data_IF_310709229490
#
_entry.id   IF_310709229490
#
_cell.length_a   1.000
_cell.length_b   1.000
_cell.length_c   1.000
_cell.angle_alpha   90.00
_cell.angle_beta   90.00
_cell.angle_gamma   90.00
#
_symmetry.space_group_name_H-M   'P 1'
#
loop_
_entity.id
_entity.type
_entity.pdbx_description
1 polymer ?
#
# COMPACT_ATOMS: atom_id res chain seq x y z
N UNK A 1 -65.18 27.96 14.74
CA UNK A 1 -63.73 27.26 15.01
C UNK A 1 -63.78 25.71 15.24
N UNK A 2 -63.12 25.20 14.63
CA UNK A 2 -62.61 23.74 15.24
C UNK A 2 -61.08 23.07 15.67
N UNK A 3 -61.03 22.70 16.65
CA UNK A 3 -59.62 22.16 17.04
C UNK A 3 -58.59 21.57 16.73
N UNK A 4 -57.58 22.20 17.10
CA UNK A 4 -56.48 21.34 16.24
C UNK A 4 -55.83 20.04 17.08
N UNK A 5 -56.18 19.30 16.65
CA UNK A 5 -55.25 17.61 17.15
C UNK A 5 -54.01 18.24 17.18
N UNK A 6 -53.28 17.54 18.23
CA UNK A 6 -51.69 18.17 18.28
C UNK A 6 -51.66 16.30 17.82
N UNK A 7 -50.44 16.15 16.82
CA UNK A 7 -49.74 15.19 16.65
C UNK A 7 -48.79 15.01 17.09
N UNK A 8 -48.15 14.37 17.47
CA UNK A 8 -47.07 14.23 17.76
C UNK A 8 -46.24 13.35 16.80
N UNK A 9 -45.26 13.91 16.52
CA UNK A 9 -44.21 12.64 15.87
C UNK A 9 -43.88 11.43 16.63
N UNK A 10 -43.58 10.50 16.45
CA UNK A 10 -42.95 9.54 17.16
C UNK A 10 -41.47 10.02 16.42
N UNK A 11 -40.47 9.97 17.52
CA UNK A 11 -38.79 10.55 17.70
C UNK A 11 -38.51 9.03 16.91
N UNK A 12 -38.11 9.22 15.66
CA UNK A 12 -37.39 8.08 14.85
C UNK A 12 -35.65 8.20 15.21
N UNK A 13 -35.37 7.40 16.50
CA UNK A 13 -34.00 6.93 17.18
C UNK A 13 -33.54 6.41 15.57
N UNK A 14 -32.56 7.34 14.77
CA UNK A 14 -31.46 6.82 14.08
C UNK A 14 -30.60 6.14 14.29
N UNK A 15 -30.26 4.78 14.91
CA UNK A 15 -29.50 4.07 15.01
C UNK A 15 -28.34 4.00 14.68
N UNK A 16 -27.00 4.41 14.87
CA UNK A 16 -25.94 4.81 14.26
C UNK A 16 -25.39 3.41 13.83
N UNK A 17 -25.51 2.74 12.51
CA UNK A 17 -24.70 1.48 12.36
C UNK A 17 -23.63 1.36 12.43
N UNK A 18 -22.92 0.42 12.96
CA UNK A 18 -21.89 -0.20 13.48
C UNK A 18 -20.77 0.47 12.73
N UNK A 19 -19.45 0.80 12.98
CA UNK A 19 -18.27 0.97 12.38
C UNK A 19 -17.79 -0.24 11.93
N UNK A 20 -18.21 -0.83 11.16
CA UNK A 20 -17.65 -2.42 10.17
C UNK A 20 -16.38 -2.29 9.77
N UNK A 21 -15.63 -2.11 10.66
CA UNK A 21 -14.33 -2.64 10.13
C UNK A 21 -13.93 -3.99 9.87
N UNK A 22 -13.93 -4.18 8.27
CA UNK A 22 -13.69 -5.44 7.87
C UNK A 22 -12.20 -6.04 8.25
N UNK A 23 -11.97 -6.91 8.78
CA UNK A 23 -10.72 -7.62 9.09
C UNK A 23 -9.83 -8.55 7.78
N UNK A 24 -9.50 -7.44 6.63
CA UNK A 24 -8.97 -7.92 5.40
C UNK A 24 -7.53 -7.54 5.78
N UNK A 25 -6.51 -8.68 6.45
CA UNK A 25 -5.82 -9.01 6.16
C UNK A 25 -5.08 -9.93 4.97
N UNK A 26 -4.34 -9.18 3.82
CA UNK A 26 -4.01 -10.16 2.75
C UNK A 26 -3.07 -11.26 3.59
N UNK A 27 -3.43 -12.71 3.58
CA UNK A 27 -2.84 -13.15 4.08
C UNK A 27 -1.82 -14.31 2.83
N UNK A 28 -0.60 -13.41 3.01
CA UNK A 28 0.43 -14.02 2.11
C UNK A 28 0.49 -15.62 2.55
N UNK A 29 0.15 -16.52 2.07
CA UNK A 29 -0.22 -17.99 2.53
C UNK A 29 1.19 -18.38 2.60
N UNK A 30 2.00 -19.33 3.74
CA UNK A 30 3.08 -19.69 3.73
C UNK A 30 2.85 -21.13 2.94
N UNK A 31 2.84 -21.35 1.57
CA UNK A 31 2.56 -22.40 0.91
C UNK A 31 4.11 -23.10 0.53
N UNK A 32 5.37 -21.98 0.68
CA UNK A 32 6.59 -22.10 0.62
C UNK A 32 7.59 -23.64 1.11
N UNK A 33 6.48 -24.42 2.01
CA UNK A 33 7.26 -25.27 3.06
C UNK A 33 6.03 -26.52 3.38
N UNK A 34 5.33 -26.53 2.27
CA UNK A 34 4.94 -28.50 2.44
C UNK A 34 5.76 -29.49 1.83
N UNK A 35 5.91 -29.89 2.88
CA UNK A 35 6.95 -31.20 2.35
C UNK A 35 6.56 -32.42 1.34
N UNK A 36 7.64 -32.46 0.58
CA UNK A 36 7.29 -33.48 -0.96
C UNK A 36 6.98 -34.69 -0.82
N UNK A 37 6.52 -34.64 0.06
CA UNK A 37 5.54 -36.43 1.01
C UNK A 37 4.05 -35.98 0.69
N UNK A 38 3.37 -34.78 1.03
CA UNK A 38 2.11 -34.89 0.74
C UNK A 38 1.65 -35.57 -0.58
N UNK A 39 0.32 -36.01 -0.27
CA UNK A 39 -0.31 -36.90 -1.35
C UNK A 39 -0.67 -35.97 -2.16
N UNK A 40 -0.39 -36.05 -3.88
CA UNK A 40 -0.75 -35.38 -4.82
C UNK A 40 -2.22 -34.35 -4.85
N UNK A 41 -3.21 -35.54 -4.26
CA UNK A 41 -5.12 -35.55 -4.31
C UNK A 41 -5.31 -35.02 -2.64
N UNK A 42 -4.45 -34.44 -2.51
CA UNK A 42 -4.71 -33.73 -0.73
C UNK A 42 -4.19 -31.93 -1.31
N UNK A 43 -2.87 -31.66 -2.12
CA UNK A 43 -2.83 -30.69 -2.57
C UNK A 43 -3.38 -29.95 -3.44
N UNK A 44 -3.86 -31.08 -4.67
CA UNK A 44 -5.10 -30.50 -5.47
C UNK A 44 -6.62 -29.76 -4.98
N UNK A 45 -6.92 -30.73 -3.70
CA UNK A 45 -8.13 -30.38 -2.92
C UNK A 45 -7.94 -29.11 -1.87
N UNK A 46 -6.73 -28.58 -1.48
CA UNK A 46 -5.92 -27.81 -0.88
C UNK A 46 -5.86 -26.22 -1.95
N UNK A 47 -6.13 -26.57 -2.70
CA UNK A 47 -5.63 -25.60 -4.08
C UNK A 47 -6.93 -25.34 -4.29
N UNK A 48 -7.70 -26.50 -4.89
CA UNK A 48 -9.03 -25.72 -4.99
C UNK A 48 -9.79 -25.20 -4.19
N UNK A 49 -10.16 -25.94 -2.33
CA UNK A 49 -10.63 -24.82 -1.57
C UNK A 49 -10.39 -23.83 -1.45
N UNK A 50 -9.08 -23.29 -1.45
CA UNK A 50 -8.31 -21.81 -2.12
C UNK A 50 -9.34 -20.93 -2.98
N UNK A 51 -9.13 -21.51 -4.25
CA UNK A 51 -9.64 -20.66 -4.98
C UNK A 51 -11.20 -21.04 -5.00
N UNK A 52 -11.90 -21.37 -4.28
CA UNK A 52 -13.18 -21.41 -3.90
C UNK A 52 -13.43 -20.41 -3.19
N UNK A 53 -12.50 -20.32 -2.09
CA UNK A 53 -12.80 -19.19 -1.00
C UNK A 53 -12.37 -17.93 -1.74
N UNK A 54 -11.50 -17.64 -2.51
CA UNK A 54 -10.91 -16.42 -2.89
C UNK A 54 -12.57 -15.96 -4.06
N UNK A 55 -13.26 -16.63 -5.05
CA UNK A 55 -13.97 -16.59 -5.10
C UNK A 55 -15.16 -16.17 -4.66
N UNK A 56 -15.48 -17.10 -3.32
CA UNK A 56 -16.48 -16.12 -2.41
C UNK A 56 -16.32 -14.98 -1.97
N UNK A 57 -14.80 -14.78 -1.57
CA UNK A 57 -14.69 -13.47 -1.27
C UNK A 57 -14.51 -12.52 -2.63
N UNK A 58 -14.01 -12.47 -3.16
CA UNK A 58 -14.43 -11.37 -4.07
C UNK A 58 -15.93 -11.40 -4.67
N UNK A 59 -17.48 -12.83 -4.41
CA UNK A 59 -18.66 -12.13 -4.74
C UNK A 59 -18.95 -11.53 -3.45
N UNK A 60 -18.31 -11.86 -2.08
CA UNK A 60 -18.95 -10.98 -0.69
C UNK A 60 -18.51 -9.60 -0.68
N UNK A 61 -17.13 -9.17 -1.88
CA UNK A 61 -16.83 -7.83 -1.90
C UNK A 61 -17.41 -7.25 -2.48
N UNK A 62 -18.09 -7.66 -3.79
CA UNK A 62 -18.89 -7.22 -4.84
C UNK A 62 -20.38 -6.93 -4.48
N UNK A 63 -20.60 -7.59 -3.61
CA UNK A 63 -22.31 -7.41 -2.97
C UNK A 63 -22.19 -6.25 -1.99
N UNK A 64 -21.08 -6.53 -1.31
CA UNK A 64 -21.34 -5.34 0.03
C UNK A 64 -20.75 -3.57 -0.81
N UNK A 65 -20.20 -3.93 -2.40
CA UNK A 65 -19.85 -2.62 -2.78
C UNK A 65 -21.15 -2.31 -3.64
N UNK A 66 -22.73 -3.26 -3.66
CA UNK A 66 -23.59 -3.15 -4.80
C UNK A 66 -24.48 -2.09 -3.69
N UNK A 67 -24.72 -2.77 -2.19
CA UNK A 67 -25.24 -2.32 -1.56
C UNK A 67 -24.84 -0.78 -0.85
N UNK A 68 -23.54 -0.86 -1.20
CA UNK A 68 -23.16 0.76 -0.99
C UNK A 68 -23.88 1.69 -1.59
N UNK A 69 -23.69 1.35 -3.21
CA UNK A 69 -24.11 2.22 -4.33
C UNK A 69 -25.62 2.42 -4.24
N UNK A 70 -26.18 1.40 -3.70
CA UNK A 70 -27.50 1.57 -3.84
C UNK A 70 -27.92 2.56 -2.62
N UNK A 71 -27.30 2.27 -1.71
CA UNK A 71 -27.55 3.35 -0.12
C UNK A 71 -26.71 4.63 -0.68
N UNK A 72 -26.08 4.76 -1.24
CA UNK A 72 -25.55 6.51 -1.78
C UNK A 72 -26.62 6.94 -2.79
N UNK A 73 -27.24 6.34 -3.54
CA UNK A 73 -28.14 6.47 -4.68
C UNK A 73 -29.79 7.07 -3.49
N UNK A 74 -29.95 5.89 -2.53
CA UNK A 74 -30.96 6.84 -1.88
C UNK A 74 -30.99 7.95 -1.23
N UNK A 75 -29.37 8.18 -0.11
CA UNK A 75 -29.11 9.43 0.46
C UNK A 75 -29.07 10.23 -0.14
N UNK A 76 -28.92 10.51 -1.94
CA UNK A 76 -28.00 11.60 -2.83
C UNK A 76 -29.71 12.09 -2.73
N UNK A 77 -30.81 11.10 -3.14
CA UNK A 77 -32.07 11.61 -3.03
C UNK A 77 -32.54 11.87 -2.26
N UNK A 78 -32.50 11.86 -0.80
CA UNK A 78 -32.59 12.58 0.59
C UNK A 78 -32.43 13.84 0.57
N UNK A 79 -30.86 13.97 0.30
CA UNK A 79 -30.38 14.76 0.50
C UNK A 79 -30.73 16.36 -0.64
N UNK A 80 -31.30 15.79 -1.83
CA UNK A 80 -32.29 16.74 -3.00
C UNK A 80 -33.66 17.23 -2.38
N UNK A 81 -34.15 16.26 -1.75
CA UNK A 81 -35.52 16.38 -1.19
C UNK A 81 -35.47 17.41 0.14
N UNK A 82 -34.38 17.12 1.20
CA UNK A 82 -34.10 17.91 2.04
C UNK A 82 -34.17 19.52 1.85
N UNK A 83 -32.81 19.60 1.38
CA UNK A 83 -32.44 20.69 0.52
C UNK A 83 -33.24 21.39 -0.06
N UNK A 84 -34.11 20.87 -0.65
CA UNK A 84 -35.24 22.13 -1.47
C UNK A 84 -36.39 22.25 -0.19
N UNK A 85 -36.20 21.34 0.93
CA UNK A 85 -37.54 21.79 2.10
C UNK A 85 -36.99 22.87 3.16
N UNK A 86 -35.36 22.73 3.36
CA UNK A 86 -34.86 23.20 4.31
C UNK A 86 -33.71 23.78 4.33
N UNK A 87 -33.14 24.35 3.02
CA UNK A 87 -32.16 24.64 2.78
C UNK A 87 -30.83 24.29 3.02
N UNK A 88 -29.74 24.58 1.92
CA UNK A 88 -28.28 23.47 2.22
C UNK A 88 -27.68 23.95 3.44
N UNK A 89 -28.16 24.91 3.93
CA UNK A 89 -27.23 24.76 5.44
C UNK A 89 -27.86 24.18 6.46
N UNK A 90 -29.05 23.67 6.44
CA UNK A 90 -29.41 22.47 7.37
C UNK A 90 -28.59 21.63 8.14
N UNK A 91 -28.41 21.76 9.39
CA UNK A 91 -27.52 20.43 9.59
C UNK A 91 -27.86 19.27 9.52
N UNK A 92 -29.13 18.94 9.29
CA UNK A 92 -29.95 17.14 8.54
C UNK A 92 -28.95 17.38 7.33
N UNK A 93 -29.28 18.51 6.13
CA UNK A 93 -28.67 17.76 4.69
C UNK A 93 -27.08 18.15 4.97
N UNK A 94 -26.45 18.64 5.77
CA UNK A 94 -25.13 18.69 6.12
C UNK A 94 -24.24 17.62 6.51
N UNK A 95 -25.49 16.52 7.73
CA UNK A 95 -25.04 15.21 7.82
C UNK A 95 -25.54 14.02 6.80
N UNK A 96 -26.37 14.22 6.08
CA UNK A 96 -26.25 13.30 4.94
C UNK A 96 -25.28 13.89 4.01
N UNK A 97 -25.17 14.67 3.56
CA UNK A 97 -23.87 15.09 2.38
C UNK A 97 -22.72 14.52 3.01
N UNK A 98 -22.31 14.47 4.65
CA UNK A 98 -21.04 13.91 5.20
C UNK A 98 -21.53 12.08 4.93
N UNK A 99 -22.28 11.65 5.26
CA UNK A 99 -22.34 10.10 4.94
C UNK A 99 -22.25 10.14 3.27
N UNK A 100 -23.01 10.47 2.83
CA UNK A 100 -22.86 10.57 1.06
C UNK A 100 -21.68 10.22 0.60
N UNK A 101 -20.61 11.40 1.19
CA UNK A 101 -19.01 11.55 1.10
C UNK A 101 -18.56 10.04 1.76
N UNK A 102 -18.45 9.66 2.84
CA UNK A 102 -18.25 8.63 3.39
C UNK A 102 -18.54 7.39 2.66
N UNK A 103 -19.91 7.48 1.80
CA UNK A 103 -19.56 5.91 1.75
C UNK A 103 -18.92 5.78 0.19
N UNK A 104 -19.02 7.54 -0.67
CA UNK A 104 -18.61 7.20 -1.37
C UNK A 104 -16.75 6.72 -1.47
N UNK A 105 -16.25 6.96 -0.22
CA UNK A 105 -14.78 6.88 -0.30
C UNK A 105 -14.89 5.15 -0.09
N UNK A 106 -16.01 5.02 0.81
CA UNK A 106 -15.67 2.81 0.74
C UNK A 106 -16.20 2.35 0.02
N UNK A 107 -17.29 2.89 -1.46
CA UNK A 107 -17.01 2.63 -2.32
C UNK A 107 -16.38 2.63 -3.50
N UNK A 108 -14.87 3.72 -3.28
CA UNK A 108 -13.64 3.71 -3.89
C UNK A 108 -12.92 2.26 -3.67
N UNK A 109 -12.80 2.33 -2.32
CA UNK A 109 -11.72 1.15 -1.42
C UNK A 109 -12.18 -0.19 -1.91
N UNK A 110 -13.59 -0.43 -1.90
CA UNK A 110 -14.08 -1.83 -2.05
C UNK A 110 -13.57 -1.95 -3.97
N UNK A 111 -13.53 -1.18 -4.52
CA UNK A 111 -13.38 -0.98 -6.02
C UNK A 111 -11.77 -1.76 -6.07
N UNK A 112 -11.13 -1.15 -4.95
CA UNK A 112 -9.62 -1.25 -5.11
C UNK A 112 -9.00 -2.83 -4.56
N UNK A 113 -9.91 -3.00 -3.51
CA UNK A 113 -9.96 -4.31 -2.83
C UNK A 113 -10.44 -5.55 -4.03
N UNK A 114 -11.56 -5.60 -5.00
CA UNK A 114 -11.78 -6.23 -5.77
C UNK A 114 -10.75 -6.55 -6.97
N UNK A 115 -10.23 -5.53 -7.00
CA UNK A 115 -9.00 -5.81 -8.07
C UNK A 115 -7.78 -6.27 -7.63
N UNK A 116 -7.42 -6.56 -6.35
CA UNK A 116 -6.95 -6.80 -5.78
C UNK A 116 -6.55 -8.52 -5.39
N UNK A 117 -8.12 -8.59 -4.97
CA UNK A 117 -8.84 -9.92 -4.07
C UNK A 117 -8.93 -10.96 -6.51
N UNK A 118 -8.58 -10.43 -7.68
CA UNK A 118 -8.56 -10.92 -8.32
C UNK A 118 -7.17 -10.89 -9.15
N UNK A 119 -6.13 -11.04 -8.68
CA UNK A 119 -4.67 -10.60 -9.33
C UNK A 119 -4.52 -12.56 -8.64
N UNK A 120 -3.81 -12.88 -9.74
CA UNK A 120 -3.19 -14.54 -9.08
C UNK A 120 -2.12 -14.52 -9.39
N UNK A 121 -0.92 -14.78 -8.46
CA UNK A 121 0.35 -14.90 -8.76
C UNK A 121 1.10 -15.78 -9.13
N UNK A 122 1.82 -16.01 -10.27
CA UNK A 122 1.91 -17.17 -10.95
C UNK A 122 3.13 -17.91 -10.27
N UNK A 123 2.73 -19.49 -9.93
CA UNK A 123 3.54 -20.60 -9.58
C UNK A 123 5.41 -20.52 -10.03
N UNK A 124 5.81 -20.36 -9.36
CA UNK A 124 7.29 -20.37 -9.93
C UNK A 124 8.16 -21.92 -9.15
N UNK A 125 8.85 -22.46 -9.76
CA UNK A 125 10.16 -23.42 -9.68
C UNK A 125 10.47 -22.84 -8.23
N UNK A 126 10.97 -23.49 -7.06
CA UNK A 126 11.61 -23.60 -6.14
C UNK A 126 12.73 -22.56 -6.27
N UNK A 127 13.34 -23.50 -7.89
CA UNK A 127 14.85 -22.74 -8.28
C UNK A 127 14.87 -21.37 -8.71
N UNK A 128 13.73 -21.14 -9.45
CA UNK A 128 13.10 -19.85 -10.01
C UNK A 128 13.14 -18.58 -9.21
N UNK A 129 13.24 -17.60 -9.70
CA UNK A 129 12.70 -16.42 -8.54
C UNK A 129 11.82 -15.58 -8.92
N UNK A 130 11.18 -14.72 -8.57
CA UNK A 130 9.87 -14.50 -8.68
C UNK A 130 9.79 -12.82 -7.96
N UNK A 131 9.99 -11.55 -8.94
CA UNK A 131 9.66 -10.59 -8.54
C UNK A 131 7.88 -10.00 -8.79
N UNK A 132 7.34 -9.45 -7.93
CA UNK A 132 5.93 -9.05 -8.30
C UNK A 132 5.56 -8.13 -7.43
N UNK A 133 4.78 -7.41 -8.02
CA UNK A 133 4.12 -5.55 -7.59
C UNK A 133 2.96 -5.55 -8.26
N UNK A 134 2.24 -4.25 -8.05
CA UNK A 134 1.67 -3.81 -8.09
C UNK A 134 2.34 -2.22 -9.07
N UNK A 135 1.41 -1.29 -10.16
CA UNK A 135 1.63 -0.26 -10.40
C UNK A 135 0.89 0.69 -10.57
N UNK A 136 -0.20 1.71 -9.48
CA UNK A 136 -1.16 2.19 -9.48
C UNK A 136 -1.17 3.40 -9.41
N UNK A 137 -2.49 4.53 -9.52
CA UNK A 137 -2.55 6.14 -9.30
C UNK A 137 -2.43 6.27 -7.89
N UNK A 138 -2.80 7.46 -7.91
CA UNK A 138 -2.84 8.50 -6.58
C UNK A 138 -4.38 7.69 -5.50
N UNK A 139 -5.43 6.72 -6.70
CA UNK A 139 -6.82 6.57 -6.17
C UNK A 139 -6.23 5.04 -5.69
N UNK A 140 -5.25 4.26 -6.12
CA UNK A 140 -4.68 3.12 -6.03
C UNK A 140 -5.23 1.97 -6.91
N UNK A 141 -5.73 2.65 -8.32
CA UNK A 141 -6.48 1.56 -8.96
C UNK A 141 -5.01 1.16 -9.88
N UNK A 142 -5.00 0.21 -10.56
CA UNK A 142 -4.36 -0.15 -11.24
C UNK A 142 -3.78 0.66 -12.64
N UNK A 143 -2.41 0.76 -12.95
CA UNK A 143 -2.41 1.14 -14.04
C UNK A 143 -1.79 0.06 -15.20
N UNK A 144 -2.63 -0.51 -16.53
CA UNK A 144 -2.75 -1.32 -17.51
C UNK A 144 -1.60 -1.19 -18.65
N UNK A 145 -0.83 -1.84 -19.12
CA UNK A 145 0.26 -1.83 -20.18
C UNK A 145 1.27 -0.80 -19.85
N UNK A 146 1.54 -0.68 -18.81
CA UNK A 146 2.97 -0.38 -17.99
C UNK A 146 4.16 -1.51 -18.47
N UNK A 147 5.55 -1.34 -18.93
CA UNK A 147 6.29 -2.46 -19.44
C UNK A 147 7.56 -2.30 -17.82
N UNK A 148 7.61 -3.76 -17.00
CA UNK A 148 7.86 -3.48 -15.78
C UNK A 148 9.51 -4.21 -16.52
N UNK A 149 10.59 -4.14 -15.93
CA UNK A 149 12.04 -4.69 -16.23
C UNK A 149 12.82 -4.43 -14.95
N UNK A 150 14.13 -4.81 -15.00
CA UNK A 150 15.04 -4.90 -14.03
C UNK A 150 16.62 -3.80 -14.92
N UNK A 151 16.96 -2.97 -13.79
CA UNK A 151 18.01 -2.70 -14.52
C UNK A 151 18.90 -2.39 -13.86
N UNK A 152 20.42 -2.32 -14.07
CA UNK A 152 21.69 -2.51 -13.21
C UNK A 152 22.05 -1.16 -12.27
N UNK A 153 22.33 -1.02 -11.10
CA UNK A 153 22.78 -0.02 -10.62
C UNK A 153 23.06 1.87 -11.63
N UNK A 154 23.88 1.13 -12.72
CA UNK A 154 23.83 2.07 -13.92
C UNK A 154 22.84 2.62 -14.66
N UNK A 155 21.44 1.68 -14.32
CA UNK A 155 20.12 2.13 -14.77
C UNK A 155 20.25 1.49 -16.25
N UNK A 156 21.03 0.30 -16.96
CA UNK A 156 21.04 -0.32 -17.99
C UNK A 156 19.69 -1.53 -18.10
N UNK A 157 19.24 -1.66 -18.36
CA UNK A 157 18.03 -2.62 -18.41
C UNK A 157 18.73 -4.08 -18.92
N UNK A 158 18.69 -5.22 -17.64
CA UNK A 158 19.64 -6.28 -17.65
C UNK A 158 18.31 -7.62 -18.67
N UNK A 159 18.26 -7.37 -19.76
CA UNK A 159 17.46 -7.92 -21.01
C UNK A 159 16.95 -9.32 -20.34
N UNK A 160 17.95 -9.90 -20.04
CA UNK A 160 17.95 -11.70 -19.44
C UNK A 160 17.10 -11.71 -18.57
N UNK A 161 16.82 -11.09 -17.61
CA UNK A 161 16.03 -11.08 -16.95
C UNK A 161 14.61 -11.02 -16.77
N UNK A 162 14.42 -10.69 -18.22
CA UNK A 162 12.75 -10.42 -18.65
C UNK A 162 12.15 -9.23 -18.52
N UNK A 163 11.06 -9.26 -18.88
CA UNK A 163 9.92 -7.78 -19.14
C UNK A 163 8.42 -8.65 -18.85
N UNK A 164 7.79 -7.54 -17.63
CA UNK A 164 6.58 -8.01 -17.66
C UNK A 164 5.60 -6.92 -18.18
N UNK A 165 4.78 -6.87 -18.52
CA UNK A 165 3.13 -6.03 -18.42
C UNK A 165 2.56 -5.44 -17.50
N UNK A 166 2.16 -4.65 -17.07
CA UNK A 166 0.94 -4.41 -16.27
C UNK A 166 -0.46 -4.82 -16.63
N UNK A 167 -1.01 -5.30 -15.73
CA UNK A 167 -2.44 -6.01 -16.13
C UNK A 167 -3.29 -4.67 -15.84
N UNK A 168 -4.66 -4.74 -15.81
CA UNK A 168 -5.90 -4.19 -15.58
C UNK A 168 -6.01 -3.48 -13.75
N UNK A 169 -5.38 -4.41 -12.84
CA UNK A 169 -4.95 -4.51 -11.80
C UNK A 169 -4.14 -3.73 -11.21
N UNK A 170 -3.02 -3.20 -12.38
CA UNK A 170 -1.77 -2.68 -12.11
C UNK A 170 -0.77 -3.80 -12.19
N UNK A 171 -1.17 -5.22 -11.67
CA UNK A 171 -0.07 -6.27 -11.20
C UNK A 171 0.43 -6.26 -12.47
N UNK A 172 1.90 -7.08 -11.85
CA UNK A 172 2.93 -7.53 -13.09
C UNK A 172 3.60 -8.79 -12.36
N UNK A 173 4.72 -9.53 -13.09
CA UNK A 173 5.17 -10.50 -12.22
C UNK A 173 6.42 -11.20 -13.23
N UNK A 174 7.79 -11.01 -12.82
CA UNK A 174 9.29 -10.93 -13.56
C UNK A 174 9.05 -12.48 -12.79
N UNK A 175 8.92 -13.81 -13.61
CA UNK A 175 9.59 -14.50 -13.31
C UNK A 175 10.98 -15.25 -13.87
N UNK A 176 12.03 -15.18 -13.13
CA UNK A 176 13.52 -14.94 -13.53
C UNK A 176 14.38 -16.34 -13.23
N UNK A 177 14.03 -17.45 -14.31
CA UNK A 177 14.80 -18.54 -14.82
C UNK A 177 16.28 -18.78 -13.70
N UNK A 178 16.22 -19.84 -12.83
CA UNK A 178 17.84 -19.89 -12.14
C UNK A 178 19.12 -20.19 -12.95
N UNK A 179 19.28 -20.73 -14.11
CA UNK A 179 20.13 -20.73 -15.28
C UNK A 179 20.35 -19.27 -15.70
N UNK A 180 19.25 -18.61 -16.17
CA UNK A 180 19.37 -17.50 -16.01
C UNK A 180 19.97 -16.08 -15.19
N UNK A 181 19.63 -16.66 -13.61
CA UNK A 181 20.31 -15.77 -12.36
C UNK A 181 21.64 -16.09 -12.64
N UNK A 182 21.95 -17.50 -12.90
CA UNK A 182 23.44 -17.59 -12.85
C UNK A 182 24.40 -17.16 -14.43
N UNK A 183 23.68 -16.53 -15.38
CA UNK A 183 24.51 -16.15 -16.59
C UNK A 183 24.79 -14.99 -16.46
N UNK A 184 24.00 -13.74 -15.70
CA UNK A 184 23.73 -12.66 -15.34
C UNK A 184 24.31 -11.96 -13.61
N UNK A 185 24.66 -13.71 -12.87
CA UNK A 185 25.27 -13.36 -11.43
C UNK A 185 26.57 -12.31 -11.23
N UNK A 186 27.36 -11.81 -12.27
CA UNK A 186 28.24 -10.76 -12.41
C UNK A 186 27.61 -9.13 -12.58
N UNK A 187 26.39 -9.07 -13.14
CA UNK A 187 25.92 -7.87 -13.66
C UNK A 187 24.91 -7.06 -12.11
N UNK A 188 24.46 -8.38 -11.67
CA UNK A 188 23.76 -8.22 -10.88
C UNK A 188 23.78 -8.26 -9.49
N UNK A 189 25.48 -8.11 -9.23
CA UNK A 189 25.79 -8.43 -7.72
C UNK A 189 26.16 -7.54 -6.69
N UNK A 190 25.95 -5.65 -7.50
CA UNK A 190 25.83 -4.74 -7.12
C UNK A 190 24.12 -4.87 -6.79
N UNK A 191 23.35 -5.35 -6.96
CA UNK A 191 22.00 -5.40 -7.19
C UNK A 191 21.36 -4.82 -8.12
N UNK A 192 19.60 -4.88 -8.12
CA UNK A 192 19.27 -4.24 -9.55
C UNK A 192 17.89 -3.27 -8.86
N UNK A 193 17.57 -2.58 -9.89
CA UNK A 193 15.99 -1.62 -9.13
C UNK A 193 15.07 -2.20 -10.14
N UNK A 194 14.22 -2.01 -10.17
CA UNK A 194 12.97 -1.97 -10.41
C UNK A 194 12.57 -0.65 -11.94
N UNK A 195 12.18 -0.86 -12.56
CA UNK A 195 12.20 0.16 -13.50
C UNK A 195 10.43 -0.31 -14.38
N UNK A 196 10.14 1.27 -14.83
CA UNK A 196 9.05 0.93 -15.47
C UNK A 196 8.99 1.98 -16.41
N UNK A 197 8.43 1.10 -17.70
CA UNK A 197 8.21 2.36 -19.23
C UNK A 197 6.70 2.50 -19.31
N UNK A 198 7.02 2.99 -20.28
CA UNK A 198 5.44 3.53 -20.49
C UNK A 198 5.01 2.49 -21.86
N UNK A 199 3.88 2.79 -22.83
CA UNK A 199 3.93 2.27 -23.77
C UNK A 199 5.18 2.57 -25.25
N UNK A 200 5.30 3.28 -25.03
CA UNK A 200 6.55 4.23 -26.63
C UNK A 200 7.60 3.58 -25.84
N UNK A 201 8.39 3.10 -24.44
CA UNK A 201 9.28 2.50 -24.41
C UNK A 201 10.11 3.74 -23.45
N UNK A 202 9.46 4.54 -23.23
CA UNK A 202 10.15 5.79 -22.31
C UNK A 202 10.27 5.40 -20.61
N UNK A 203 10.98 5.71 -20.10
CA UNK A 203 11.52 5.20 -18.80
C UNK A 203 10.98 6.16 -18.22
N UNK A 204 9.65 5.94 -17.29
CA UNK A 204 8.65 6.52 -16.47
C UNK A 204 9.09 6.50 -14.94
N UNK A 205 9.40 5.64 -14.86
CA UNK A 205 9.63 5.24 -12.61
C UNK A 205 10.81 4.31 -12.75
N UNK A 206 12.04 4.67 -11.65
CA UNK A 206 12.64 3.73 -11.05
C UNK A 206 12.49 3.62 -9.96
N UNK A 207 12.59 2.45 -9.22
CA UNK A 207 12.07 2.22 -8.09
C UNK A 207 13.34 2.55 -7.04
N UNK A 208 13.06 2.68 -5.65
CA UNK A 208 14.66 3.47 -5.06
C UNK A 208 15.12 2.52 -4.40
N UNK A 209 14.69 0.83 -3.90
CA UNK A 209 14.97 0.09 -3.32
C UNK A 209 15.71 -0.82 -4.19
N UNK A 210 17.08 -1.09 -3.65
CA UNK A 210 18.50 -1.96 -4.40
C UNK A 210 17.30 -3.43 -4.34
N UNK A 211 17.63 -3.70 -5.02
CA UNK A 211 16.76 -5.87 -4.90
C UNK A 211 17.93 -6.38 -4.84
N UNK A 212 18.14 -7.14 -4.16
CA UNK A 212 19.60 -8.28 -4.37
C UNK A 212 18.46 -9.71 -4.72
N UNK A 213 19.24 -10.29 -5.71
CA UNK A 213 18.44 -11.50 -6.14
C UNK A 213 19.09 -12.70 -6.20
N UNK A 214 18.61 -13.82 -5.41
CA UNK A 214 18.94 -15.27 -5.03
C UNK A 214 18.06 -15.99 -5.90
N UNK A 215 18.81 -17.08 -6.35
CA UNK A 215 17.74 -18.07 -6.52
C UNK A 215 16.61 -18.32 -5.81
N UNK A 216 15.24 -18.45 -6.08
CA UNK A 216 14.39 -19.33 -5.21
C UNK A 216 13.73 -18.01 -4.54
N UNK A 217 14.28 -16.62 -4.47
CA UNK A 217 13.95 -15.23 -3.92
C UNK A 217 12.04 -15.19 -4.63
N UNK A 218 11.07 -14.67 -3.85
CA UNK A 218 10.07 -14.52 -3.64
C UNK A 218 9.93 -12.95 -3.38
N UNK A 219 10.15 -11.87 -3.72
CA UNK A 219 10.10 -10.44 -3.65
C UNK A 219 8.95 -9.70 -3.99
N UNK A 220 8.05 -9.31 -3.14
CA UNK A 220 7.18 -8.43 -3.43
C UNK A 220 7.83 -6.62 -3.21
N UNK A 221 7.08 -6.29 -4.39
CA UNK A 221 7.60 -4.62 -4.32
C UNK A 221 6.21 -3.97 -3.94
N UNK A 222 6.81 -3.15 -2.85
CA UNK A 222 5.52 -2.85 -2.67
C UNK A 222 4.89 -1.70 -4.01
N UNK A 223 3.51 -1.42 -3.35
CA UNK A 223 2.38 -0.38 -4.75
C UNK A 223 3.52 0.98 -5.02
N UNK A 224 3.72 0.22 -6.45
CA UNK A 224 4.04 1.91 -7.25
C UNK A 224 3.38 2.73 -7.82
N UNK A 225 3.35 3.89 -6.99
CA UNK A 225 2.98 5.36 -6.88
C UNK A 225 2.55 5.85 -8.08
N UNK A 226 1.77 6.18 -9.12
CA UNK A 226 2.60 6.87 -10.27
C UNK A 226 1.13 8.08 -10.50
N UNK A 227 1.56 9.40 -10.88
CA UNK A 227 0.63 10.19 -10.99
C UNK A 227 0.63 10.17 -12.71
N UNK A 228 -0.29 10.77 -13.06
CA UNK A 228 -1.15 11.09 -14.78
C UNK A 228 0.24 11.95 -15.60
N UNK A 229 0.69 12.79 -14.80
CA UNK A 229 1.68 13.71 -15.14
C UNK A 229 3.22 12.79 -15.31
N UNK A 230 3.32 12.08 -15.03
CA UNK A 230 4.84 10.90 -15.11
C UNK A 230 4.39 9.88 -15.97
N UNK A 231 3.10 9.98 -16.80
CA UNK A 231 3.69 9.12 -17.93
C UNK A 231 3.66 9.97 -19.19
N UNK A 232 3.42 11.03 -19.23
CA UNK A 232 3.90 11.81 -20.08
C UNK A 232 5.05 12.92 -19.94
N UNK A 233 5.39 12.96 -19.14
CA UNK A 233 6.96 13.65 -18.80
C UNK A 233 8.52 12.59 -19.05
N UNK A 234 9.10 13.41 -20.09
CA UNK A 234 10.23 12.42 -19.59
C UNK A 234 11.09 12.31 -18.02
N UNK A 235 11.57 11.00 -18.23
CA UNK A 235 12.26 10.75 -16.52
C UNK A 235 12.80 11.82 -16.31
N UNK A 236 12.72 12.60 -14.79
CA UNK A 236 13.43 13.64 -14.46
C UNK A 236 14.89 13.51 -14.66
N UNK A 237 15.77 14.23 -15.19
CA UNK A 237 17.00 13.50 -15.29
C UNK A 237 17.78 13.77 -13.82
N UNK A 238 18.56 12.72 -14.01
CA UNK A 238 19.17 12.97 -11.81
C UNK A 238 20.02 14.05 -11.97
N UNK A 239 19.95 14.40 -10.78
CA UNK A 239 20.99 15.50 -10.65
C UNK A 239 21.92 15.72 -11.02
N UNK A 240 22.14 16.44 -12.16
CA UNK A 240 23.47 16.11 -12.21
C UNK A 240 24.37 16.86 -11.22
N UNK A 241 25.18 16.38 -10.30
CA UNK A 241 26.40 17.13 -9.69
C UNK A 241 26.94 18.16 -9.74
N UNK A 242 26.41 19.03 -9.70
CA UNK A 242 26.63 20.54 -10.08
C UNK A 242 27.84 20.77 -8.71
N UNK A 243 29.27 20.20 -8.75
CA UNK A 243 30.56 20.62 -8.37
C UNK A 243 30.39 22.18 -8.14
N UNK A 244 29.90 23.03 -7.38
CA UNK A 244 30.50 24.07 -6.62
C UNK A 244 30.98 24.06 -5.47
N UNK A 245 32.23 24.25 -5.61
CA UNK A 245 33.35 24.68 -5.03
C UNK A 245 32.64 25.40 -3.59
N UNK A 246 32.27 25.19 -2.05
CA UNK A 246 31.99 25.55 -0.81
C UNK A 246 33.42 26.40 -0.36
N UNK A 247 33.79 27.24 -0.21
CA UNK A 247 34.48 27.83 0.21
C UNK A 247 34.57 28.21 1.96
N UNK A 248 34.94 27.55 2.75
CA UNK A 248 35.19 27.57 4.29
C UNK A 248 35.06 28.59 5.19
N UNK A 249 33.90 28.53 6.24
CA UNK A 249 34.22 28.43 7.81
C UNK A 249 33.06 27.98 8.50
N UNK A 250 33.33 27.89 9.83
CA UNK A 250 32.13 27.17 10.71
C UNK A 250 31.22 28.14 11.34
N UNK A 251 30.20 28.10 11.26
CA UNK A 251 29.55 28.57 11.99
C UNK A 251 28.30 27.61 13.24
N UNK A 252 28.72 27.52 14.05
CA UNK A 252 27.43 26.86 14.99
C UNK A 252 26.44 27.31 14.79
N UNK A 253 24.83 26.97 14.89
CA UNK A 253 24.06 26.31 15.55
C UNK A 253 22.99 26.08 14.48
N UNK A 254 22.66 24.97 14.49
CA UNK A 254 21.67 23.86 14.09
C UNK A 254 20.29 23.99 14.89
N UNK A 255 19.81 25.39 13.75
CA UNK A 255 18.60 25.89 14.13
C UNK A 255 17.32 25.31 13.24
N UNK A 256 16.97 24.08 13.95
CA UNK A 256 15.57 23.26 13.62
C UNK A 256 14.66 23.92 13.55
N UNK A 257 14.24 25.15 12.24
CA UNK A 257 13.36 25.39 11.80
C UNK A 257 13.24 25.56 9.88
N UNK A 258 12.80 25.13 9.71
CA UNK A 258 11.52 24.92 8.41
C UNK A 258 11.44 23.05 7.78
N UNK A 259 11.18 22.18 8.35
CA UNK A 259 10.38 21.13 8.27
C UNK A 259 8.69 21.45 7.91
N UNK A 260 8.48 21.43 6.06
CA UNK A 260 7.23 21.85 5.86
C UNK A 260 6.25 21.51 7.02
N UNK A 261 4.87 22.11 7.16
CA UNK A 261 4.09 21.75 7.75
C UNK A 261 3.45 20.28 7.53
N UNK A 262 3.93 19.79 6.88
CA UNK A 262 3.09 17.95 6.24
C UNK A 262 3.77 16.95 6.39
N UNK A 263 5.09 17.08 7.44
CA UNK A 263 5.94 16.13 7.60
C UNK A 263 5.71 15.95 8.80
N UNK A 264 5.82 14.89 9.92
CA UNK A 264 5.60 13.72 11.62
C UNK A 264 6.83 13.01 11.23
N UNK A 265 6.75 12.89 12.70
CA UNK A 265 8.12 11.98 13.08
C UNK A 265 7.62 11.31 13.89
N UNK A 266 7.82 9.81 13.94
CA UNK A 266 7.73 8.94 14.94
C UNK A 266 9.19 8.54 15.59
N UNK A 267 9.40 8.85 16.91
CA UNK A 267 10.76 8.74 17.47
C UNK A 267 10.64 7.80 18.59
N UNK A 268 11.81 6.72 18.88
CA UNK A 268 11.91 6.14 19.41
C UNK A 268 12.85 5.48 20.05
N UNK A 269 13.13 4.29 21.25
CA UNK A 269 14.29 3.34 21.46
C UNK A 269 13.90 2.31 21.55
N UNK A 270 14.76 1.31 21.03
CA UNK A 270 14.80 -0.10 21.32
C UNK A 270 16.07 -0.30 22.45
N UNK A 271 15.66 -1.23 23.32
CA UNK A 271 16.28 -1.68 24.61
C UNK A 271 16.56 -3.06 23.88
N UNK A 272 17.43 -3.56 24.87
CA UNK A 272 17.42 -5.32 25.47
C UNK A 272 16.38 -5.41 26.74
N UNK A 273 16.55 -6.39 27.49
CA UNK A 273 16.14 -6.80 29.20
C UNK A 273 17.05 -6.38 30.09
N UNK A 274 18.40 -5.71 29.81
CA UNK A 274 19.30 -4.91 30.74
C UNK A 274 19.06 -3.21 30.86
N UNK A 275 18.23 -3.07 29.80
CA UNK A 275 17.88 -1.57 29.14
C UNK A 275 19.09 -1.08 28.34
N UNK A 276 20.46 -1.81 27.37
CA UNK A 276 21.21 -1.54 26.37
C UNK A 276 20.41 -1.19 25.33
N UNK A 277 21.12 -0.68 24.86
CA UNK A 277 20.14 0.17 23.11
C UNK A 277 20.70 -0.99 22.08
N UNK A 278 19.77 -1.24 21.13
CA UNK A 278 19.63 -2.53 20.22
C UNK A 278 19.85 -2.07 18.89
N UNK A 279 21.35 -1.64 18.05
CA UNK A 279 21.56 -0.82 17.14
C UNK A 279 21.35 -2.14 15.78
N UNK A 280 20.96 -1.60 14.59
CA UNK A 280 20.79 -2.62 13.51
C UNK A 280 19.46 -3.09 13.38
N UNK A 281 18.85 -2.96 13.82
CA UNK A 281 17.02 -3.28 14.40
C UNK A 281 16.45 -2.61 12.74
N UNK A 282 15.36 -3.52 12.01
CA UNK A 282 14.28 -2.41 10.95
C UNK A 282 13.18 -2.18 11.75
N UNK A 283 12.87 -0.98 12.32
CA UNK A 283 11.92 -0.67 12.77
C UNK A 283 11.07 0.16 11.26
N UNK A 284 9.68 -0.32 11.73
CA UNK A 284 8.55 -0.27 10.14
C UNK A 284 7.21 0.93 11.13
N UNK A 285 6.99 1.54 10.77
CA UNK A 285 5.74 2.36 11.06
C UNK A 285 4.33 1.95 10.62
N UNK A 286 3.54 1.62 10.75
CA UNK A 286 2.07 1.16 10.17
C UNK A 286 0.93 2.17 10.74
N UNK A 287 -0.30 2.31 10.06
CA UNK A 287 -1.20 2.57 10.61
C UNK A 287 -2.21 1.75 10.87
N UNK A 288 -3.28 1.70 11.58
CA UNK A 288 -4.17 0.59 11.82
C UNK A 288 -5.87 0.44 11.48
N UNK A 289 -6.21 2.09 10.77
CA UNK A 289 -7.14 2.45 10.14
C UNK A 289 -7.13 2.02 8.81
N UNK A 290 -6.38 1.51 8.52
CA UNK A 290 -6.53 1.26 6.69
C UNK A 290 -6.52 0.01 6.62
N UNK A 291 -7.63 -0.54 5.91
CA UNK A 291 -7.85 -2.18 5.41
C UNK A 291 -6.83 -2.96 4.82
N UNK A 292 -5.54 -2.10 4.63
CA UNK A 292 -4.35 -2.43 4.53
C UNK A 292 -3.42 -1.55 5.12
N UNK A 293 -2.54 -2.50 6.14
CA UNK A 293 -1.47 -1.78 6.89
C UNK A 293 -0.55 -1.06 5.94
N UNK A 294 -0.68 -0.15 5.45
CA UNK A 294 0.19 0.66 4.64
C UNK A 294 1.43 1.07 5.73
N UNK A 295 2.71 0.72 5.08
CA UNK A 295 3.54 0.88 6.18
C UNK A 295 4.08 2.72 6.00
N UNK A 296 4.16 2.92 6.71
CA UNK A 296 4.34 4.97 6.72
C UNK A 296 5.61 5.14 6.56
N UNK A 297 6.43 4.23 6.99
CA UNK A 297 7.90 4.10 6.56
C UNK A 297 8.75 3.11 7.56
N UNK A 298 10.06 3.64 6.98
CA UNK A 298 10.81 2.60 8.16
C UNK A 298 12.09 3.18 8.02
N UNK A 299 13.38 2.82 9.31
CA UNK A 299 14.72 2.90 9.35
C UNK A 299 15.09 1.86 10.16
N UNK A 300 16.37 1.98 10.66
CA UNK A 300 17.16 1.18 11.26
C UNK A 300 17.24 2.32 12.49
N UNK A 301 17.83 1.53 13.37
CA UNK A 301 18.37 1.71 15.13
C UNK A 301 19.41 1.87 14.87
N UNK A 302 19.96 2.92 15.60
CA UNK A 302 21.13 3.26 15.80
C UNK A 302 22.41 2.70 17.09
N UNK A 303 23.59 2.93 17.01
CA UNK A 303 24.05 2.14 18.01
C UNK A 303 23.79 2.12 19.49
N UNK A 304 23.12 3.21 19.96
CA UNK A 304 22.50 3.39 20.92
C UNK A 304 21.06 2.83 21.37
N UNK A 305 20.54 2.12 19.78
CA UNK A 305 18.87 1.93 19.92
C UNK A 305 17.91 3.05 19.14
N UNK A 306 18.35 4.28 18.93
CA UNK A 306 17.54 5.01 18.93
C UNK A 306 16.92 4.62 17.17
N UNK A 307 15.80 5.47 17.30
CA UNK A 307 15.37 5.26 15.65
C UNK A 307 14.44 6.78 15.48
N UNK A 308 14.38 6.81 14.12
CA UNK A 308 13.39 8.25 13.82
C UNK A 308 12.67 8.10 12.53
N UNK A 309 11.66 7.72 12.26
CA UNK A 309 10.48 7.31 11.44
C UNK A 309 9.94 8.90 10.38
N UNK A 310 10.07 9.21 9.38
CA UNK A 310 9.48 10.69 8.98
C UNK A 310 8.23 10.30 7.71
N UNK A 311 7.14 10.59 8.30
CA UNK A 311 6.09 10.41 7.35
C UNK A 311 5.09 11.27 6.87
N UNK A 312 4.62 11.85 6.12
CA UNK A 312 4.08 12.92 5.71
C UNK A 312 2.84 12.90 5.60
N UNK A 313 1.53 13.86 5.87
CA UNK A 313 0.10 14.40 6.23
C UNK A 313 -0.51 13.78 4.96
N UNK A 314 0.17 14.08 3.70
CA UNK A 314 -0.44 13.33 2.06
C UNK A 314 -0.44 11.93 2.23
N UNK A 315 0.60 11.06 3.20
CA UNK A 315 0.56 9.77 2.61
C UNK A 315 -0.53 9.16 3.79
N UNK A 316 -1.44 10.09 4.36
CA UNK A 316 -2.80 9.81 5.19
C UNK A 316 -4.41 11.07 4.53
N UNK A 317 -3.99 11.71 3.69
CA UNK A 317 -4.94 12.76 3.29
C UNK A 317 -6.03 12.50 3.13
N UNK A 318 -6.52 10.92 2.72
CA UNK A 318 -7.63 10.15 1.78
C UNK A 318 -8.73 9.54 2.86
N UNK A 319 -8.57 10.10 4.11
CA UNK A 319 -9.27 9.81 4.95
C UNK A 319 -9.89 10.42 6.13
N UNK A 320 -10.85 10.54 6.53
CA UNK A 320 -11.35 11.58 7.17
C UNK A 320 -11.53 11.55 8.50
N UNK A 321 -10.07 10.81 9.21
CA UNK A 321 -9.94 11.14 10.76
C UNK A 321 -8.94 11.50 10.85
N UNK A 322 -8.32 12.54 11.83
CA UNK A 322 -7.25 13.44 12.09
C UNK A 322 -6.13 12.72 13.04
N UNK A 323 -6.58 11.46 13.28
CA UNK A 323 -5.62 10.58 14.10
C UNK A 323 -5.53 9.29 13.77
N UNK A 324 -4.20 9.21 13.02
CA UNK A 324 -3.62 7.64 12.95
C UNK A 324 -3.52 6.82 14.17
N UNK A 325 -4.38 5.80 13.85
CA UNK A 325 -4.01 4.98 15.20
C UNK A 325 -2.24 4.00 14.49
N UNK A 326 -1.93 4.46 14.95
CA UNK A 326 -0.02 3.78 14.52
C UNK A 326 0.15 3.00 15.51
N UNK A 327 0.99 1.83 14.77
CA UNK A 327 1.56 0.99 15.37
C UNK A 327 3.14 0.63 14.54
N UNK A 328 4.17 0.30 15.93
CA UNK A 328 5.39 -0.40 15.11
C UNK A 328 5.90 -2.11 15.27
N UNK A 329 6.05 -2.30 14.37
CA UNK A 329 7.04 -3.64 13.90
C UNK A 329 8.83 -3.27 13.88
N UNK A 330 9.25 -4.27 14.42
CA UNK A 330 10.48 -4.09 15.07
C UNK A 330 10.98 -5.60 14.71
N UNK A 331 11.90 -5.55 13.37
CA UNK A 331 12.65 -6.71 12.83
C UNK A 331 13.52 -6.56 13.00
N UNK A 332 14.25 -8.16 13.23
CA UNK A 332 16.19 -8.10 12.66
C UNK A 332 16.65 -7.98 11.72
N UNK A 333 17.50 -8.57 11.47
CA UNK A 333 18.54 -7.95 10.11
C UNK A 333 17.94 -9.34 8.59
N UNK A 334 17.53 -10.58 9.27
CA UNK A 334 16.89 -11.35 8.14
C UNK A 334 15.24 -11.22 8.11
N UNK A 335 14.72 -9.70 8.60
CA UNK A 335 13.12 -9.32 8.17
C UNK A 335 11.95 -10.49 8.97
N UNK A 336 12.87 -10.78 10.30
CA UNK A 336 11.94 -11.17 11.13
C UNK A 336 11.22 -10.80 12.25
N UNK A 337 10.47 -10.68 12.50
CA UNK A 337 9.39 -10.03 13.37
C UNK A 337 9.77 -10.09 15.05
N UNK A 338 10.61 -9.41 15.24
CA UNK A 338 11.11 -9.36 17.22
C UNK A 338 9.71 -8.87 17.92
N UNK A 339 9.19 -7.23 17.65
CA UNK A 339 8.01 -7.41 18.40
C UNK A 339 7.44 -6.23 17.77
N UNK A 340 6.23 -6.41 18.21
CA UNK A 340 5.10 -5.37 17.51
C UNK A 340 4.35 -4.70 18.84
N UNK A 341 3.85 -3.34 18.54
CA UNK A 341 2.93 -2.67 19.38
C UNK A 341 1.73 -3.13 19.11
N UNK A 342 1.55 -3.12 18.17
CA UNK A 342 -0.02 -4.28 18.02
C UNK A 342 -0.38 -4.74 19.07
N UNK A 343 0.27 -5.80 19.21
CA UNK A 343 -0.21 -6.88 20.45
C UNK A 343 0.05 -6.79 21.83
N UNK A 344 0.42 -5.36 22.25
CA UNK A 344 1.14 -5.11 23.39
C UNK A 344 0.34 -4.44 24.23
#
# INVERSE_FOLDING_TARGET
>A
MPDFANNSFPHNRINSLPNYQLPITHYQLPITNMNDNSPPEALKQILKAFTDAGSENINALQQVRDVQVVMGSLLQHEAKRLEKKLGRDNLRVQQIQSTIKRNQAISKDLEVELEIAKIRVPEVDQKDSLIHGRVVNENRRGWSGLVVSLADVQGKIIRALGKAETQDSGYYALTINAETLKKVAKSITEGVFVVIYNSKGELIYRHKDLLMLKGGDRILVEDIVLKRSDLTSPPCETPAVSNTEVSSSPSDSVTVSEFAADVWVARGRVVDENGEGIGGLVVSLFDRDLIFADRLGNTQTDENGEFIVTYRTADFQDLFDAHPDLYLKILDAEGNTLYSSEEA
#
